data_IF_137297595489
#
_entry.id   IF_137297595489
#
_cell.length_a   1.000
_cell.length_b   1.000
_cell.length_c   1.000
_cell.angle_alpha   90.00
_cell.angle_beta   90.00
_cell.angle_gamma   90.00
#
_symmetry.space_group_name_H-M   'P 1'
#
loop_
_entity.id
_entity.type
_entity.pdbx_description
1 polymer ?
#
# COMPACT_ATOMS: atom_id res chain seq x y z
N UNK A 1 -6.93 -15.21 -10.93
CA UNK A 1 -8.62 -14.28 -10.90
C UNK A 1 -7.80 -13.53 -10.04
N UNK A 2 -7.74 -14.09 -8.49
CA UNK A 2 -7.98 -12.18 -7.32
C UNK A 2 -6.44 -11.82 -7.57
N UNK A 3 -5.47 -12.26 -8.46
CA UNK A 3 -3.80 -11.19 -8.53
C UNK A 3 -4.47 -9.74 -9.56
N UNK A 4 -5.41 -10.24 -10.35
CA UNK A 4 -6.40 -8.75 -11.09
C UNK A 4 -7.07 -8.14 -10.42
N UNK A 5 -7.77 -8.71 -9.17
CA UNK A 5 -8.55 -8.21 -8.69
C UNK A 5 -7.67 -7.01 -7.54
N UNK A 6 -6.50 -7.89 -7.35
CA UNK A 6 -5.52 -7.43 -6.24
C UNK A 6 -4.75 -5.69 -7.20
N UNK A 7 -4.59 -5.91 -8.52
CA UNK A 7 -4.22 -4.54 -9.43
C UNK A 7 -5.21 -3.74 -9.12
N UNK A 8 -6.42 -4.31 -9.32
CA UNK A 8 -7.46 -3.37 -10.31
C UNK A 8 -7.88 -2.12 -8.39
N UNK A 9 -8.08 -2.67 -7.32
CA UNK A 9 -8.26 -2.79 -5.89
C UNK A 9 -7.15 -1.38 -5.75
N UNK A 10 -5.84 -1.67 -5.80
CA UNK A 10 -4.35 -0.74 -5.95
C UNK A 10 -4.50 0.40 -6.45
N UNK A 11 -4.80 0.44 -7.86
CA UNK A 11 -4.79 1.04 -8.97
C UNK A 11 -5.74 2.50 -8.63
N UNK A 12 -7.19 1.86 -8.11
CA UNK A 12 -8.41 2.50 -7.03
C UNK A 12 -8.11 3.51 -6.11
N UNK A 13 -6.92 2.87 -5.74
CA UNK A 13 -6.31 3.70 -4.03
C UNK A 13 -6.34 5.28 -4.10
N UNK A 14 -7.00 6.22 -3.48
CA UNK A 14 -6.81 7.79 -3.34
C UNK A 14 -6.16 7.72 -1.83
N UNK A 15 -5.81 9.24 -1.38
CA UNK A 15 -5.81 9.23 -0.68
C UNK A 15 -6.51 8.85 0.99
N UNK A 16 -7.92 9.56 0.13
CA UNK A 16 -8.89 9.09 1.18
C UNK A 16 -8.99 7.85 1.45
N UNK A 17 -8.82 6.56 0.52
CA UNK A 17 -8.50 5.54 0.66
C UNK A 17 -7.72 5.03 1.43
N UNK A 18 -6.55 5.54 1.18
CA UNK A 18 -5.36 5.16 2.18
C UNK A 18 -5.68 5.30 3.87
N UNK A 19 -6.15 6.55 3.80
CA UNK A 19 -6.27 7.21 5.24
C UNK A 19 -7.55 6.33 6.06
N UNK A 20 -8.47 6.18 4.95
CA UNK A 20 -9.71 4.80 5.48
C UNK A 20 -8.85 3.62 6.35
N UNK A 21 -8.06 3.41 5.28
CA UNK A 21 -7.05 1.84 5.94
C UNK A 21 -6.29 2.77 7.02
N UNK A 22 -5.41 3.34 7.14
CA UNK A 22 -5.12 3.54 8.21
C UNK A 22 -5.91 3.62 9.36
N UNK A 23 -7.17 4.02 9.28
CA UNK A 23 -7.91 4.47 10.17
C UNK A 23 -8.58 2.99 10.63
N UNK A 24 -8.43 2.31 9.54
CA UNK A 24 -9.30 0.63 9.91
C UNK A 24 -8.36 0.00 10.36
N UNK A 25 -7.15 -0.03 10.49
CA UNK A 25 -5.57 -0.16 11.26
C UNK A 25 -5.63 -0.06 12.53
N UNK A 26 -5.59 1.47 12.53
CA UNK A 26 -5.35 1.40 14.02
C UNK A 26 -4.25 2.64 13.62
N UNK A 27 -4.10 2.72 12.35
CA UNK A 27 -2.69 3.32 11.75
C UNK A 27 -3.04 4.94 11.99
N UNK A 28 -2.48 6.13 12.62
CA UNK A 28 -2.40 7.26 12.20
C UNK A 28 -1.91 8.18 11.09
N UNK A 29 -2.39 8.25 10.38
CA UNK A 29 -1.92 8.46 8.80
C UNK A 29 -2.16 10.25 8.60
N UNK A 30 -1.56 10.84 8.38
CA UNK A 30 -1.83 12.33 7.72
C UNK A 30 -2.09 12.25 6.32
N UNK A 31 -2.34 13.20 5.57
CA UNK A 31 -2.70 13.49 4.51
C UNK A 31 -1.20 13.54 3.38
N UNK A 32 -0.15 14.10 4.50
CA UNK A 32 1.11 13.84 3.49
C UNK A 32 1.57 12.52 3.48
N UNK A 33 1.78 11.96 4.98
CA UNK A 33 1.86 10.48 4.85
C UNK A 33 0.60 9.60 3.64
N UNK A 34 -0.29 9.67 3.49
CA UNK A 34 -1.10 9.10 2.36
C UNK A 34 -0.75 9.55 1.19
N UNK A 35 -0.29 11.20 1.02
CA UNK A 35 0.33 11.09 -0.31
C UNK A 35 1.64 10.18 -0.72
N UNK A 36 2.35 10.09 0.29
CA UNK A 36 3.95 9.60 0.50
C UNK A 36 3.46 8.02 0.00
N UNK A 37 2.57 7.77 0.45
CA UNK A 37 2.20 6.22 0.32
C UNK A 37 1.60 5.40 -1.19
N UNK A 38 0.75 6.90 -1.88
CA UNK A 38 0.80 6.85 -3.26
C UNK A 38 1.96 7.45 -4.07
N UNK A 39 2.73 7.81 -3.85
CA UNK A 39 4.07 7.77 -4.11
C UNK A 39 4.70 6.68 -4.58
N UNK A 40 5.01 5.75 -3.25
CA UNK A 40 5.71 4.58 -3.44
C UNK A 40 5.10 3.61 -3.95
N UNK A 41 4.02 3.24 -3.91
CA UNK A 41 3.04 2.56 -4.28
C UNK A 41 2.82 2.77 -6.39
N UNK A 42 2.78 3.65 -6.29
CA UNK A 42 1.65 4.32 -7.59
C UNK A 42 1.36 3.41 -8.02
N UNK A 43 0.05 3.60 -7.96
CA UNK A 43 -1.48 2.69 -8.34
C UNK A 43 -1.24 2.69 -9.86
N UNK A 44 -1.19 3.32 -10.51
CA UNK A 44 -1.45 3.55 -12.06
C UNK A 44 -0.81 2.54 -12.86
N UNK A 45 0.48 2.40 -12.14
CA UNK A 45 1.42 1.54 -12.69
C UNK A 45 1.62 0.18 -11.93
N UNK A 46 0.64 -0.19 -10.75
CA UNK A 46 1.14 -1.21 -9.88
C UNK A 46 1.24 -2.63 -10.49
N UNK A 47 1.15 -3.48 -10.10
CA UNK A 47 1.51 -5.00 -10.85
C UNK A 47 2.03 -5.51 -9.58
N UNK A 48 1.56 -7.09 -9.43
CA UNK A 48 1.65 -7.79 -8.18
C UNK A 48 2.44 -8.95 -9.17
N UNK A 49 2.41 -9.27 -9.98
CA UNK A 49 3.38 -10.38 -11.25
C UNK A 49 5.19 -9.67 -10.90
N UNK A 50 5.28 -8.45 -10.75
CA UNK A 50 6.46 -7.71 -10.94
C UNK A 50 6.85 -7.96 -9.15
N UNK A 51 7.33 -8.98 -8.73
CA UNK A 51 7.61 -9.41 -7.43
C UNK A 51 9.16 -8.85 -7.50
N UNK A 52 10.03 -8.06 -8.25
CA UNK A 52 11.52 -7.29 -7.83
C UNK A 52 10.63 -6.15 -7.45
N UNK A 53 9.90 -5.28 -8.09
CA UNK A 53 9.02 -3.96 -7.83
C UNK A 53 8.26 -4.10 -6.41
N UNK A 54 7.39 -5.06 -6.41
CA UNK A 54 6.88 -5.16 -5.26
C UNK A 54 7.62 -5.40 -3.83
N UNK A 55 8.48 -5.98 -3.46
CA UNK A 55 9.57 -6.34 -3.10
C UNK A 55 10.28 -4.95 -2.83
N UNK A 56 10.90 -3.90 -3.42
CA UNK A 56 11.01 -3.15 -3.48
C UNK A 56 10.48 -2.01 -2.98
N UNK A 57 9.57 -1.43 -3.44
CA UNK A 57 7.74 -0.90 -2.59
C UNK A 57 7.87 -1.41 -1.22
N UNK A 58 7.65 -2.66 -1.09
CA UNK A 58 7.29 -3.05 0.47
C UNK A 58 8.69 -2.49 1.28
N UNK A 59 9.96 -2.81 0.76
CA UNK A 59 10.83 -2.41 1.53
C UNK A 59 10.89 -1.13 1.87
N UNK A 60 10.72 -0.37 1.09
CA UNK A 60 10.48 1.38 1.08
C UNK A 60 9.74 1.70 2.08
N UNK A 61 8.25 1.40 2.01
CA UNK A 61 7.14 1.32 2.76
C UNK A 61 7.49 1.22 4.35
N UNK A 62 8.42 -0.26 4.27
CA UNK A 62 8.91 -0.68 5.64
C UNK A 62 9.63 0.08 6.44
N UNK A 63 10.48 0.86 5.72
CA UNK A 63 11.62 1.79 6.22
C UNK A 63 11.04 3.31 6.40
N UNK A 64 10.07 3.63 5.83
CA UNK A 64 9.27 5.43 5.85
C UNK A 64 8.04 4.85 7.16
N UNK A 65 7.76 3.77 6.74
CA UNK A 65 6.47 3.91 7.58
C UNK A 65 6.68 2.49 8.69
N UNK A 66 7.81 2.75 9.63
CA UNK A 66 8.15 1.26 10.26
C UNK A 66 6.53 0.79 11.27
N UNK A 67 5.92 1.92 11.77
CA UNK A 67 4.57 1.40 12.47
C UNK A 67 3.51 1.49 11.69
N UNK A 68 2.93 1.63 10.78
CA UNK A 68 1.96 1.75 9.70
C UNK A 68 2.56 0.58 8.73
N UNK A 69 4.00 0.07 9.03
CA UNK A 69 4.23 -1.25 7.78
C UNK A 69 3.81 -2.07 8.79
N UNK A 70 3.44 -2.77 9.50
CA UNK A 70 3.18 -4.04 10.41
C UNK A 70 1.73 -4.31 10.09
N UNK A 71 1.02 -2.89 9.99
CA UNK A 71 -0.80 -3.19 10.21
C UNK A 71 -0.89 -2.86 8.51
N UNK A 72 -0.37 -1.70 7.52
CA UNK A 72 -1.01 -1.46 6.21
C UNK A 72 -0.36 -2.97 5.77
N UNK A 73 0.47 -3.74 5.97
CA UNK A 73 0.78 -4.64 5.65
C UNK A 73 0.18 -5.47 5.71
N UNK A 74 -0.58 -5.96 6.87
CA UNK A 74 -1.72 -6.59 7.21
C UNK A 74 -2.46 -6.74 5.81
N UNK A 75 -3.11 -5.96 4.84
CA UNK A 75 -3.81 -5.25 3.90
C UNK A 75 -3.11 -6.24 2.34
N UNK A 76 -1.77 -6.16 2.31
CA UNK A 76 -0.56 -6.68 1.54
C UNK A 76 -0.64 -8.17 1.69
N UNK A 77 -0.22 -8.76 3.20
CA UNK A 77 0.21 -9.67 3.72
C UNK A 77 -0.72 -11.21 3.28
N UNK A 78 -1.94 -11.51 2.74
CA UNK A 78 -2.54 -12.18 2.35
C UNK A 78 -2.41 -12.60 0.96
N UNK A 79 -1.34 -11.47 0.55
CA UNK A 79 -0.72 -11.35 -1.05
C UNK A 79 1.05 -11.44 -1.60
N UNK A 80 1.39 -10.90 -0.28
CA UNK A 80 3.17 -11.11 -0.21
C UNK A 80 3.34 -12.85 0.23
#
# INVERSE_FOLDING_TARGET
>A
MFEQLINERIRALNVREIMMLGYKYDVSLTVRDAKRIMEIIEPATFDIHDKVTLQKKVALLKEEFPLASKQLFTLLEPYL
#
